data_IF_127050139029
#
_entry.id   IF_127050139029
#
_cell.length_a   1.000
_cell.length_b   1.000
_cell.length_c   1.000
_cell.angle_alpha   90.00
_cell.angle_beta   90.00
_cell.angle_gamma   90.00
#
_symmetry.space_group_name_H-M   'P 1'
#
loop_
_entity.id
_entity.type
_entity.pdbx_description
1 polymer ?
#
# COMPACT_ATOMS: atom_id res chain seq x y z
N UNK A 1 -7.57 -18.31 19.26
CA UNK A 1 -8.99 -19.09 18.96
C UNK A 1 -10.22 -17.91 19.91
N UNK A 2 -11.13 -17.48 18.46
CA UNK A 2 -12.35 -17.13 19.40
C UNK A 2 -13.33 -17.93 20.35
N UNK A 3 -12.78 -17.84 21.55
CA UNK A 3 -14.22 -18.39 22.36
C UNK A 3 -15.53 -18.02 22.23
N UNK A 4 -16.45 -19.47 21.55
CA UNK A 4 -17.46 -19.48 21.65
C UNK A 4 -18.21 -19.21 22.51
N UNK A 5 -18.31 -17.49 23.39
CA UNK A 5 -19.51 -16.93 24.03
C UNK A 5 -20.66 -17.43 24.29
N UNK A 6 -21.17 -18.25 25.10
CA UNK A 6 -22.89 -18.10 25.04
C UNK A 6 -23.50 -16.99 25.41
N UNK A 7 -24.35 -15.90 24.62
CA UNK A 7 -24.29 -14.81 24.31
C UNK A 7 -25.91 -15.16 25.40
N UNK A 8 -26.29 -16.10 25.27
CA UNK A 8 -27.71 -16.08 25.80
C UNK A 8 -27.95 -16.18 27.56
N UNK A 9 -26.43 -16.46 27.97
CA UNK A 9 -26.07 -16.86 29.57
C UNK A 9 -25.70 -15.59 30.25
N UNK A 10 -25.47 -14.48 29.43
CA UNK A 10 -24.41 -13.18 29.45
C UNK A 10 -25.66 -12.07 30.64
N UNK A 11 -25.52 -11.23 31.61
CA UNK A 11 -25.74 -10.23 32.17
C UNK A 11 -26.03 -9.19 30.99
N UNK A 12 -26.92 -8.12 31.47
CA UNK A 12 -26.50 -7.15 30.67
C UNK A 12 -25.36 -5.95 30.29
N UNK A 13 -24.62 -5.99 31.39
CA UNK A 13 -23.31 -5.01 31.92
C UNK A 13 -22.72 -6.25 31.00
N UNK A 14 -21.99 -7.58 31.15
CA UNK A 14 -21.26 -8.28 29.98
C UNK A 14 -21.47 -8.34 29.15
N UNK A 15 -22.92 -8.44 28.75
CA UNK A 15 -22.94 -8.31 27.02
C UNK A 15 -22.59 -6.80 26.44
N UNK A 16 -23.13 -5.49 27.54
CA UNK A 16 -22.02 -4.58 26.74
C UNK A 16 -20.66 -4.67 26.84
N UNK A 17 -20.24 -4.87 27.93
CA UNK A 17 -18.28 -5.07 28.08
C UNK A 17 -18.00 -6.01 26.40
N UNK A 18 -18.54 -7.16 26.59
CA UNK A 18 -18.51 -7.75 25.20
C UNK A 18 -18.88 -7.01 23.99
N UNK A 19 -19.67 -6.61 23.51
CA UNK A 19 -19.89 -6.00 22.77
C UNK A 19 -18.91 -4.22 22.01
N UNK A 20 -18.59 -3.78 23.18
CA UNK A 20 -17.23 -2.87 23.38
C UNK A 20 -16.16 -3.40 22.94
N UNK A 21 -15.85 -4.62 23.39
CA UNK A 21 -14.74 -5.35 23.03
C UNK A 21 -14.13 -5.91 21.64
N UNK A 22 -15.58 -6.47 21.00
CA UNK A 22 -15.49 -6.61 19.81
C UNK A 22 -15.48 -5.50 18.82
N UNK A 23 -16.44 -4.04 19.58
CA UNK A 23 -15.93 -2.60 18.58
C UNK A 23 -14.42 -2.51 18.70
N UNK A 24 -13.68 -2.89 19.48
CA UNK A 24 -12.37 -1.98 19.45
C UNK A 24 -11.83 -3.01 18.49
N UNK A 25 -11.56 -4.86 18.86
CA UNK A 25 -11.19 -5.30 18.07
C UNK A 25 -11.02 -4.69 16.60
N UNK A 26 -12.73 -4.98 16.02
CA UNK A 26 -13.06 -4.67 14.66
C UNK A 26 -12.13 -2.83 14.47
N UNK A 27 -12.49 -2.01 14.61
CA UNK A 27 -11.55 -0.66 15.13
C UNK A 27 -10.02 -0.87 14.57
N UNK A 28 -9.50 -1.58 15.49
CA UNK A 28 -8.34 -1.77 15.99
C UNK A 28 -7.78 -2.60 14.14
N UNK A 29 -8.39 -4.16 13.88
CA UNK A 29 -8.53 -4.63 12.88
C UNK A 29 -8.58 -3.49 11.50
N UNK A 30 -9.44 -2.93 11.13
CA UNK A 30 -9.86 -1.83 9.92
C UNK A 30 -8.62 -1.37 9.48
N UNK A 31 -8.27 -0.32 11.25
CA UNK A 31 -7.13 0.29 10.98
C UNK A 31 -5.71 -0.06 10.52
N UNK A 32 -5.44 -1.11 10.89
CA UNK A 32 -4.17 -1.74 10.44
C UNK A 32 -4.04 -2.39 9.05
N UNK A 33 -5.16 -2.66 8.76
CA UNK A 33 -5.75 -3.28 6.99
C UNK A 33 -5.66 -1.78 6.49
N UNK A 34 -6.47 -1.16 6.63
CA UNK A 34 -5.87 -0.13 5.72
C UNK A 34 -5.35 0.99 5.43
N UNK A 35 -4.12 0.75 6.57
CA UNK A 35 -2.60 1.86 6.60
C UNK A 35 -1.85 0.66 6.22
N UNK A 36 -1.81 -0.87 6.18
CA UNK A 36 -0.79 -1.75 5.60
C UNK A 36 -1.26 -1.71 3.75
N UNK A 37 -2.36 -1.77 3.45
CA UNK A 37 -2.65 -1.84 2.04
C UNK A 37 -2.28 -0.03 1.57
N UNK A 38 -2.30 0.62 2.43
CA UNK A 38 -1.96 1.84 1.69
C UNK A 38 -0.56 2.21 1.29
N UNK A 39 -0.30 1.30 2.39
CA UNK A 39 1.81 1.62 2.81
C UNK A 39 2.43 0.78 1.58
N UNK A 40 1.39 -0.34 1.18
CA UNK A 40 1.94 -1.73 0.12
C UNK A 40 1.28 -0.87 -1.32
N UNK A 41 0.69 -0.19 -1.22
CA UNK A 41 0.19 0.56 -2.91
C UNK A 41 1.62 1.95 -2.78
N UNK A 42 1.57 2.48 -2.31
CA UNK A 42 2.56 3.12 -1.98
C UNK A 42 4.29 2.57 -2.24
N UNK A 43 4.38 1.26 -1.96
CA UNK A 43 5.42 1.26 -1.75
C UNK A 43 5.67 0.23 -3.77
N UNK A 44 4.56 0.18 -4.07
CA UNK A 44 4.43 -0.36 -5.35
C UNK A 44 4.69 0.81 -6.34
N UNK A 45 4.10 2.11 -5.76
CA UNK A 45 4.29 3.14 -6.81
C UNK A 45 5.23 3.61 -7.20
N UNK A 46 6.15 3.49 -6.13
CA UNK A 46 7.71 3.90 -5.46
C UNK A 46 8.57 2.95 -6.05
N UNK A 47 8.26 1.77 -6.22
CA UNK A 47 9.41 0.79 -6.25
C UNK A 47 9.32 0.73 -8.28
N UNK A 48 8.04 1.21 -8.68
CA UNK A 48 7.52 1.16 -10.09
C UNK A 48 8.69 2.03 -10.86
N UNK A 49 8.34 3.50 -9.80
CA UNK A 49 8.72 5.02 -10.41
C UNK A 49 10.34 4.74 -10.24
N UNK A 50 10.77 4.27 -9.55
CA UNK A 50 12.27 4.06 -9.46
C UNK A 50 13.02 3.40 -10.33
N UNK A 51 12.02 1.92 -10.69
CA UNK A 51 12.53 1.25 -11.56
C UNK A 51 12.61 1.96 -13.18
N UNK A 52 11.72 2.50 -13.39
CA UNK A 52 11.82 3.60 -14.40
C UNK A 52 12.77 4.42 -14.70
N UNK A 53 13.41 4.90 -13.86
CA UNK A 53 14.10 5.57 -13.47
C UNK A 53 15.42 5.40 -14.27
N UNK A 54 15.87 4.25 -13.13
CA UNK A 54 17.30 3.08 -13.42
C UNK A 54 17.09 2.57 -14.83
N UNK A 55 16.17 2.20 -15.22
CA UNK A 55 16.01 2.15 -16.64
C UNK A 55 16.59 2.98 -17.58
N UNK A 56 15.67 4.32 -17.81
CA UNK A 56 15.84 5.33 -18.25
C UNK A 56 17.49 5.80 -17.98
N UNK A 57 18.07 5.40 -17.44
CA UNK A 57 19.63 6.10 -16.95
C UNK A 57 20.36 4.99 -17.61
N UNK A 58 19.80 4.16 -17.44
CA UNK A 58 20.53 2.87 -18.15
C UNK A 58 20.49 3.08 -19.31
N UNK A 59 19.94 3.46 -20.16
CA UNK A 59 19.48 3.17 -21.78
C UNK A 59 20.49 4.96 -22.02
N UNK A 60 20.43 5.85 -21.17
CA UNK A 60 20.92 6.96 -21.31
C UNK A 60 22.33 7.07 -21.53
N UNK A 61 22.64 6.47 -20.63
CA UNK A 61 24.28 5.43 -20.53
C UNK A 61 24.84 5.07 -22.05
N UNK A 62 23.96 4.48 -22.62
CA UNK A 62 24.12 3.02 -23.53
C UNK A 62 23.81 4.30 -24.95
N UNK A 63 24.04 5.59 -24.74
CA UNK A 63 23.61 6.30 -25.86
C UNK A 63 22.23 6.10 -26.92
N UNK A 64 21.10 5.62 -26.05
CA UNK A 64 19.69 5.52 -27.16
C UNK A 64 19.40 6.92 -26.97
N UNK A 65 18.38 7.28 -28.02
CA UNK A 65 17.34 8.57 -28.09
C UNK A 65 16.64 9.10 -27.53
N UNK A 66 17.23 9.90 -27.15
CA UNK A 66 15.28 10.25 -25.81
C UNK A 66 14.52 10.14 -26.20
N UNK A 67 14.15 10.41 -27.70
CA UNK A 67 12.62 9.37 -28.30
C UNK A 67 11.72 8.88 -27.31
N UNK A 68 13.40 7.34 -28.18
CA UNK A 68 13.48 6.01 -27.47
C UNK A 68 12.94 5.75 -25.99
N UNK A 69 13.71 6.35 -25.25
CA UNK A 69 13.90 6.30 -23.74
C UNK A 69 12.74 6.54 -23.21
N UNK A 70 11.96 7.84 -23.74
CA UNK A 70 10.54 8.43 -23.44
C UNK A 70 9.83 7.04 -24.05
N UNK A 71 9.32 6.87 -24.89
CA UNK A 71 8.44 6.36 -25.24
C UNK A 71 8.85 4.54 -24.42
N UNK A 72 9.74 4.26 -23.95
CA UNK A 72 9.60 2.65 -23.30
C UNK A 72 9.52 2.95 -22.01
N UNK A 73 9.83 3.80 -21.42
CA UNK A 73 10.01 4.60 -19.42
C UNK A 73 8.56 4.89 -19.36
N UNK A 74 8.00 5.96 -20.49
CA UNK A 74 6.78 6.37 -20.14
C UNK A 74 7.16 7.58 -19.43
N UNK A 75 8.89 8.29 -19.22
CA UNK A 75 8.93 9.64 -18.42
C UNK A 75 8.92 10.82 -19.63
N UNK A 76 8.91 11.70 -19.55
CA UNK A 76 8.69 12.99 -20.26
C UNK A 76 10.24 13.17 -20.64
N UNK A 77 9.99 13.56 -22.13
CA UNK A 77 11.78 13.99 -22.50
C UNK A 77 12.79 14.87 -21.56
N UNK A 78 11.64 15.92 -20.77
CA UNK A 78 12.13 17.15 -19.86
C UNK A 78 12.40 15.54 -18.20
N UNK A 79 12.06 15.45 -18.11
CA UNK A 79 12.17 13.88 -16.95
C UNK A 79 13.96 13.48 -17.19
N UNK A 80 13.83 12.44 -18.92
CA UNK A 80 14.99 11.85 -19.22
C UNK A 80 16.22 13.07 -19.00
N UNK A 81 15.92 14.11 -19.37
CA UNK A 81 17.13 15.12 -19.93
C UNK A 81 17.68 15.50 -18.33
N UNK A 82 17.18 15.60 -17.44
CA UNK A 82 17.55 15.51 -15.97
C UNK A 82 18.16 14.51 -15.05
N UNK A 83 17.97 13.57 -15.88
CA UNK A 83 18.73 12.29 -15.21
C UNK A 83 19.92 11.76 -15.33
#
# INVERSE_FOLDING_TARGET
MLQSVDLASMTPEERDRYDESIKIYRDYVNTITDTSHREWKKGQTEGRKKEKIEIARNMKAESMPLKVIAKVTGLSPEEIERL
#
